data_IF_678782169074
#
_entry.id   IF_678782169074
#
_cell.length_a   1.000
_cell.length_b   1.000
_cell.length_c   1.000
_cell.angle_alpha   90.00
_cell.angle_beta   90.00
_cell.angle_gamma   90.00
#
_symmetry.space_group_name_H-M   'P 1'
#
loop_
_entity.id
_entity.type
_entity.pdbx_description
1 polymer ?
#
# COMPACT_ATOMS: atom_id res chain seq x y z
N UNK A 1 -1.65 26.73 -12.15
CA UNK A 1 -0.76 27.04 -10.76
C UNK A 1 0.34 26.38 -10.98
N UNK A 2 1.37 26.34 -11.17
CA UNK A 2 2.65 25.53 -11.27
C UNK A 2 2.93 25.17 -9.65
N UNK A 3 2.38 23.81 -10.21
CA UNK A 3 3.61 22.61 -9.07
C UNK A 3 4.21 22.70 -8.47
N UNK A 4 5.16 22.98 -7.25
CA UNK A 4 6.55 23.18 -7.08
C UNK A 4 7.35 21.88 -7.51
N UNK A 5 8.70 22.05 -7.78
CA UNK A 5 9.52 21.12 -7.99
C UNK A 5 10.14 20.53 -7.28
N UNK A 6 9.27 20.35 -5.52
CA UNK A 6 9.50 19.61 -4.10
C UNK A 6 7.73 18.13 -5.07
N UNK A 7 6.98 18.95 -4.91
CA UNK A 7 5.41 18.18 -5.23
C UNK A 7 6.01 16.91 -6.26
N UNK A 8 6.58 17.48 -7.41
CA UNK A 8 6.56 16.46 -8.91
C UNK A 8 7.84 15.50 -8.48
N UNK A 9 8.62 15.95 -7.50
CA UNK A 9 9.47 14.66 -7.09
C UNK A 9 8.73 14.12 -6.18
N UNK A 10 8.32 14.59 -4.91
CA UNK A 10 7.37 13.59 -4.10
C UNK A 10 6.19 12.63 -5.07
N UNK A 11 5.61 13.20 -5.91
CA UNK A 11 4.49 11.95 -6.64
C UNK A 11 5.43 11.25 -7.20
N UNK A 12 6.44 11.55 -8.24
CA UNK A 12 7.38 10.86 -8.40
C UNK A 12 8.04 9.37 -7.64
N UNK A 13 8.46 9.95 -6.48
CA UNK A 13 8.85 9.07 -5.70
C UNK A 13 7.98 8.02 -4.81
N UNK A 14 6.68 8.20 -4.56
CA UNK A 14 5.48 7.90 -3.87
C UNK A 14 5.01 7.15 -4.69
N UNK A 15 5.30 7.40 -6.46
CA UNK A 15 4.40 6.26 -7.60
C UNK A 15 5.39 5.26 -7.66
N UNK A 16 6.43 5.73 -7.61
CA UNK A 16 7.55 4.95 -7.50
C UNK A 16 7.56 3.21 -6.58
N UNK A 17 7.04 3.43 -5.50
CA UNK A 17 7.17 2.93 -4.06
C UNK A 17 5.87 2.15 -4.40
N UNK A 18 4.80 2.75 -4.90
CA UNK A 18 3.46 2.43 -5.10
C UNK A 18 3.00 0.94 -6.19
N UNK A 19 4.20 1.08 -7.25
CA UNK A 19 4.15 0.54 -8.54
C UNK A 19 5.46 -1.02 -7.79
N UNK A 20 5.86 -0.40 -7.09
CA UNK A 20 6.97 -1.62 -6.64
C UNK A 20 5.79 -2.46 -5.64
N UNK A 21 4.93 -1.83 -4.91
CA UNK A 21 4.08 -2.53 -3.85
C UNK A 21 3.20 -3.45 -4.66
N UNK A 22 2.70 -2.80 -5.98
CA UNK A 22 1.69 -3.25 -6.71
C UNK A 22 2.11 -4.40 -7.50
N UNK A 23 3.85 -4.62 -7.59
CA UNK A 23 4.05 -6.09 -8.05
C UNK A 23 4.04 -6.86 -7.52
N UNK A 24 4.32 -6.89 -5.88
CA UNK A 24 4.43 -7.72 -4.42
C UNK A 24 2.58 -8.19 -4.50
N UNK A 25 1.52 -6.95 -4.69
CA UNK A 25 0.29 -7.79 -4.51
C UNK A 25 -0.04 -8.41 -5.96
N UNK A 26 0.84 -8.22 -7.25
CA UNK A 26 0.61 -9.24 -8.37
C UNK A 26 0.89 -10.78 -8.06
N UNK A 27 1.62 -10.96 -7.60
CA UNK A 27 2.80 -11.81 -6.77
C UNK A 27 2.00 -12.73 -6.14
N UNK A 28 1.80 -12.21 -4.68
CA UNK A 28 0.87 -12.54 -3.64
C UNK A 28 -1.01 -13.07 -4.22
N UNK A 29 -1.44 -11.81 -4.83
CA UNK A 29 -2.48 -12.45 -5.89
C UNK A 29 -2.84 -14.01 -6.58
N UNK A 30 -1.54 -14.29 -6.95
CA UNK A 30 -1.39 -15.19 -8.33
C UNK A 30 -1.12 -16.62 -6.95
N UNK A 31 -0.59 -16.14 -6.00
CA UNK A 31 -0.25 -17.46 -5.09
C UNK A 31 -1.55 -17.47 -4.51
N UNK A 32 -1.89 -16.64 -4.08
CA UNK A 32 -3.52 -17.11 -3.18
C UNK A 32 -4.72 -17.34 -4.28
N UNK A 33 -4.88 -17.27 -5.17
CA UNK A 33 -5.83 -16.89 -6.34
C UNK A 33 -5.54 -18.12 -7.13
N UNK A 34 -4.51 -18.42 -7.55
CA UNK A 34 -3.74 -19.82 -8.72
C UNK A 34 -5.38 -20.54 -9.29
N UNK A 35 -5.93 -21.13 -8.22
CA UNK A 35 -6.77 -21.72 -8.87
C UNK A 35 -8.39 -21.17 -9.15
N UNK A 36 -8.38 -19.77 -8.92
CA UNK A 36 -9.74 -19.12 -9.25
C UNK A 36 -9.40 -17.93 -10.15
N UNK A 37 -8.62 -17.70 -10.32
CA UNK A 37 -7.96 -16.57 -11.66
C UNK A 37 -9.03 -16.14 -12.67
N UNK A 38 -10.45 -16.72 -12.69
CA UNK A 38 -11.38 -16.41 -13.58
C UNK A 38 -11.69 -14.91 -12.96
N UNK A 39 -11.64 -14.10 -13.61
CA UNK A 39 -11.73 -12.43 -13.10
C UNK A 39 -10.97 -11.66 -12.18
N UNK A 40 -9.45 -11.88 -12.06
CA UNK A 40 -8.24 -11.02 -12.03
C UNK A 40 -7.73 -11.25 -12.98
N UNK A 41 -7.70 -11.43 -14.09
CA UNK A 41 -6.37 -11.09 -14.88
C UNK A 41 -6.56 -9.65 -15.80
N UNK A 42 -7.43 -9.18 -15.57
CA UNK A 42 -7.44 -7.32 -16.03
C UNK A 42 -6.40 -6.98 -15.06
N UNK A 43 -6.90 -7.03 -13.52
CA UNK A 43 -6.19 -6.68 -12.57
C UNK A 43 -4.74 -7.21 -12.78
N UNK A 44 -4.31 -8.11 -12.21
CA UNK A 44 -3.27 -8.81 -12.42
C UNK A 44 -2.01 -7.90 -13.45
N UNK A 45 -2.87 -8.00 -14.81
CA UNK A 45 -1.88 -7.38 -16.17
C UNK A 45 -1.82 -5.86 -15.48
N UNK A 46 -3.09 -4.78 -14.64
CA UNK A 46 -2.43 -3.73 -14.66
C UNK A 46 -1.45 -3.68 -13.21
N UNK A 47 -1.32 -4.42 -12.40
CA UNK A 47 -0.55 -4.50 -11.15
C UNK A 47 1.15 -4.82 -11.81
N UNK A 48 1.31 -5.75 -12.89
CA UNK A 48 2.27 -5.95 -13.53
C UNK A 48 2.85 -4.87 -14.48
N UNK A 49 1.73 -4.39 -15.31
CA UNK A 49 1.97 -2.99 -16.15
C UNK A 49 2.84 -2.01 -15.22
N UNK A 50 1.76 -1.29 -13.78
CA UNK A 50 2.19 -0.66 -12.67
C UNK A 50 3.88 -0.83 -12.33
N UNK A 51 4.14 -2.35 -12.17
CA UNK A 51 5.16 -2.80 -11.70
C UNK A 51 6.47 -2.27 -12.85
N UNK A 52 5.98 -2.75 -13.80
CA UNK A 52 7.19 -2.59 -14.58
C UNK A 52 7.41 -1.19 -15.13
N UNK A 53 6.72 -0.59 -14.99
CA UNK A 53 6.95 0.95 -15.01
C UNK A 53 8.00 1.64 -14.26
N UNK A 54 7.80 0.84 -13.08
CA UNK A 54 8.93 1.77 -11.91
C UNK A 54 10.15 0.63 -11.86
N UNK A 55 9.96 -0.52 -12.16
CA UNK A 55 11.02 -1.91 -12.41
C UNK A 55 12.33 -1.46 -12.33
N UNK A 56 12.49 -0.30 -13.64
CA UNK A 56 14.32 -0.11 -14.41
C UNK A 56 14.38 -1.73 -15.12
N UNK A 57 13.54 -2.56 -15.29
CA UNK A 57 14.11 -3.45 -16.26
C UNK A 57 14.80 -4.77 -14.46
N UNK A 58 14.59 -4.30 -13.67
CA UNK A 58 14.87 -5.38 -11.91
C UNK A 58 13.48 -6.50 -11.72
N UNK A 59 14.33 -7.90 -11.50
CA UNK A 59 12.95 -8.70 -10.99
C UNK A 59 12.10 -7.86 -9.84
N UNK A 60 11.37 -8.58 -9.36
CA UNK A 60 10.31 -8.27 -7.96
C UNK A 60 11.49 -8.67 -7.00
N UNK A 61 12.19 -10.11 -7.28
CA UNK A 61 12.88 -10.55 -5.96
C UNK A 61 13.80 -9.52 -5.36
N UNK A 62 14.42 -8.59 -6.37
CA UNK A 62 15.57 -7.45 -6.20
C UNK A 62 14.97 -6.33 -5.40
N UNK A 63 13.43 -6.12 -5.05
CA UNK A 63 12.87 -5.41 -4.57
C UNK A 63 11.84 -5.66 -3.82
N UNK A 64 12.27 -7.32 -2.85
CA UNK A 64 10.95 -7.55 -1.80
C UNK A 64 11.91 -6.90 -0.14
N UNK A 65 12.70 -6.16 -0.23
CA UNK A 65 12.90 -5.97 0.96
C UNK A 65 11.73 -4.42 1.36
N UNK A 66 11.33 -4.55 2.74
CA UNK A 66 10.74 -3.13 3.06
C UNK A 66 10.89 -2.31 2.74
N UNK A 67 9.82 -1.15 2.68
CA UNK A 67 9.83 0.24 2.35
C UNK A 67 11.14 1.18 2.44
N UNK A 68 11.25 0.68 4.12
CA UNK A 68 12.00 1.51 4.85
C UNK A 68 13.55 0.69 4.61
N UNK A 69 14.21 0.03 3.94
CA UNK A 69 15.30 -0.23 3.72
C UNK A 69 15.70 -0.11 2.51
N UNK A 70 14.76 0.15 1.40
CA UNK A 70 14.78 0.92 0.31
C UNK A 70 15.00 2.33 0.00
N UNK A 71 14.10 2.90 0.81
CA UNK A 71 14.53 4.48 0.81
C UNK A 71 15.75 4.97 1.18
N UNK A 72 16.45 6.15 0.42
CA UNK A 72 17.63 6.45 1.03
C UNK A 72 17.26 7.27 1.82
N UNK A 73 17.80 7.76 2.99
CA UNK A 73 17.15 8.61 4.21
C UNK A 73 18.26 10.05 3.70
N UNK A 74 19.41 9.92 2.56
CA UNK A 74 20.27 11.13 2.51
C UNK A 74 19.44 12.34 1.10
N UNK A 75 18.57 11.69 0.44
CA UNK A 75 18.03 11.98 -0.94
C UNK A 75 16.55 12.92 -0.27
N UNK A 76 16.21 12.85 0.99
CA UNK A 76 15.48 13.98 1.16
C UNK A 76 13.99 13.37 0.30
N UNK A 77 13.95 11.86 0.85
CA UNK A 77 12.83 11.22 0.07
C UNK A 77 11.51 11.78 1.20
N UNK A 78 10.18 11.86 0.69
CA UNK A 78 9.09 12.91 1.28
C UNK A 78 8.20 11.67 2.08
N UNK A 79 8.31 10.12 2.10
CA UNK A 79 7.50 9.37 2.90
C UNK A 79 9.05 8.81 3.53
N UNK A 80 10.38 9.04 3.55
CA UNK A 80 11.44 8.72 4.86
C UNK A 80 10.86 10.06 5.81
N UNK A 81 10.48 11.06 5.42
CA UNK A 81 10.48 12.51 6.23
C UNK A 81 9.42 11.94 7.30
N UNK A 82 8.33 11.42 6.28
CA UNK A 82 7.05 11.02 7.14
C UNK A 82 7.24 9.89 7.82
N UNK A 83 7.82 8.85 7.82
CA UNK A 83 7.96 8.12 8.09
C UNK A 83 8.84 8.42 9.83
N UNK A 84 9.96 8.70 9.19
CA UNK A 84 10.71 9.32 10.35
C UNK A 84 10.54 9.98 11.47
N UNK A 85 9.40 11.03 10.83
CA UNK A 85 9.29 12.75 11.87
C UNK A 85 7.55 11.72 12.63
N UNK A 86 6.92 10.80 12.17
CA UNK A 86 6.09 10.33 12.92
C UNK A 86 6.59 8.99 13.94
N UNK A 87 7.72 8.45 13.47
CA UNK A 87 8.39 7.18 13.97
C UNK A 87 7.51 5.92 13.19
N UNK A 88 6.98 6.01 12.94
CA UNK A 88 6.34 5.22 11.40
C UNK A 88 7.15 3.56 11.78
N UNK A 89 6.46 2.21 12.05
CA UNK A 89 7.45 0.83 11.93
C UNK A 89 7.59 0.42 10.20
N UNK A 90 8.21 -0.44 10.20
CA UNK A 90 8.12 -0.69 8.40
C UNK A 90 7.24 -1.06 8.56
N UNK A 91 6.09 -1.69 9.20
CA UNK A 91 4.44 -2.56 8.67
C UNK A 91 4.01 -1.51 8.23
N UNK A 92 3.42 -0.03 9.19
CA UNK A 92 2.89 1.18 8.99
C UNK A 92 3.24 1.91 7.44
N UNK A 93 4.36 1.67 7.40
CA UNK A 93 4.85 2.17 6.19
C UNK A 93 4.55 1.65 4.90
N UNK A 94 4.47 -0.09 5.11
CA UNK A 94 3.82 -0.68 3.57
C UNK A 94 2.03 -0.60 4.10
N UNK A 95 1.42 -0.54 5.12
CA UNK A 95 0.08 0.02 5.65
C UNK A 95 -0.07 1.21 5.02
N UNK A 96 0.59 1.76 5.01
CA UNK A 96 1.02 3.41 4.36
C UNK A 96 0.36 3.86 2.85
N UNK A 97 1.20 2.95 2.02
CA UNK A 97 1.46 2.37 0.70
C UNK A 97 -0.21 1.59 0.32
N UNK A 98 -0.56 1.03 0.87
CA UNK A 98 -1.44 -0.18 0.57
C UNK A 98 -2.63 0.84 0.24
N UNK A 99 -2.81 1.62 1.69
CA UNK A 99 -3.65 2.56 1.80
C UNK A 99 -4.27 3.79 0.76
N UNK A 100 -2.41 4.14 0.44
CA UNK A 100 -2.44 5.15 -0.82
C UNK A 100 -2.80 5.05 -2.06
N UNK A 101 -2.33 3.58 -2.38
CA UNK A 101 -2.79 2.56 -3.35
C UNK A 101 -4.09 3.37 -4.39
N UNK A 102 -5.10 3.16 -3.85
CA UNK A 102 -6.23 3.83 -4.34
C UNK A 102 -6.28 5.36 -5.10
N UNK A 103 -5.78 6.16 -3.82
CA UNK A 103 -6.21 7.65 -4.55
C UNK A 103 -4.95 7.77 -5.77
N UNK A 104 -3.97 7.35 -5.73
CA UNK A 104 -2.64 7.09 -6.53
C UNK A 104 -3.44 6.80 -8.67
N UNK A 105 -4.42 5.69 -8.12
CA UNK A 105 -4.76 5.68 -9.68
C UNK A 105 -5.89 4.76 -9.61
N UNK A 106 -6.91 4.78 -10.27
CA UNK A 106 -8.35 4.99 -10.52
C UNK A 106 -8.41 3.04 -10.70
N UNK A 107 -7.53 2.29 -11.28
CA UNK A 107 -7.01 1.26 -11.29
C UNK A 107 -6.92 0.32 -10.51
N UNK A 108 -6.35 0.98 -9.55
CA UNK A 108 -5.96 -0.07 -7.50
C UNK A 108 -7.06 0.17 -7.22
N UNK A 109 -8.00 1.21 -7.28
CA UNK A 109 -9.55 1.50 -6.79
C UNK A 109 -10.23 0.51 -7.31
N UNK A 110 -10.54 0.06 -8.32
CA UNK A 110 -10.90 -1.13 -9.57
C UNK A 110 -10.64 -2.54 -8.77
N UNK A 111 -9.18 -2.83 -8.77
CA UNK A 111 -8.53 -4.25 -7.85
C UNK A 111 -9.42 -4.34 -6.83
N UNK A 112 -9.03 -3.27 -5.76
CA UNK A 112 -9.98 -2.97 -4.13
C UNK A 112 -11.47 -3.41 -4.39
N UNK A 113 -12.48 -2.65 -5.25
CA UNK A 113 -13.36 -2.87 -5.16
C UNK A 113 -13.92 -4.40 -5.79
N UNK A 114 -12.69 -5.27 -6.78
CA UNK A 114 -12.82 -6.21 -6.74
C UNK A 114 -12.48 -7.48 -5.88
N UNK A 115 -11.71 -6.95 -4.93
CA UNK A 115 -10.97 -8.01 -3.69
C UNK A 115 -11.77 -7.70 -2.53
N UNK A 116 -12.83 -6.46 -2.32
CA UNK A 116 -13.31 -6.18 -1.55
C UNK A 116 -14.88 -6.54 -0.72
N UNK A 117 -15.60 -7.69 -0.08
CA UNK A 117 -16.26 -8.44 -0.42
C UNK A 117 -17.69 -7.39 -0.24
N UNK A 118 -17.48 -5.93 -0.45
CA UNK A 118 -19.01 -4.94 -0.36
C UNK A 118 -18.33 -3.83 -1.63
N UNK A 119 -17.16 -4.71 -2.97
CA UNK A 119 -16.62 -3.61 -3.80
C UNK A 119 -16.58 -1.94 -3.59
N UNK A 120 -16.09 -1.92 -2.46
CA UNK A 120 -15.45 -0.39 -2.02
C UNK A 120 -14.02 -0.53 -2.49
N UNK A 121 -13.97 1.16 -2.92
CA UNK A 121 -12.55 1.29 -3.92
C UNK A 121 -11.26 0.97 -2.75
N UNK A 122 -11.00 0.81 -1.42
CA UNK A 122 -10.38 1.05 -0.76
C UNK A 122 -10.01 -0.42 -0.18
N UNK A 123 -8.72 -0.66 0.46
CA UNK A 123 -8.21 -2.18 0.82
C UNK A 123 -8.83 -2.72 2.14
N UNK A 124 -9.65 -3.64 2.32
CA UNK A 124 -9.54 -3.78 3.37
C UNK A 124 -8.50 -4.35 4.62
N UNK A 125 -8.95 -3.82 5.77
CA UNK A 125 -7.69 -4.37 6.96
C UNK A 125 -7.47 -6.30 7.07
N UNK A 126 -8.62 -7.07 6.46
CA UNK A 126 -8.06 -8.47 5.85
C UNK A 126 -7.30 -8.90 4.88
N UNK A 127 -8.01 -7.82 3.78
CA UNK A 127 -6.55 -8.18 2.71
C UNK A 127 -5.45 -7.43 2.87
N UNK A 128 -4.85 -6.18 4.02
CA UNK A 128 -3.52 -6.07 4.46
C UNK A 128 -2.89 -7.12 5.63
N UNK A 129 -4.09 -7.56 6.33
CA UNK A 129 -3.29 -8.75 6.88
C UNK A 129 -3.54 -9.76 6.26
N UNK A 130 -3.23 -10.21 5.39
CA UNK A 130 -3.32 -11.20 5.02
C UNK A 130 -1.76 -11.25 3.34
N UNK A 131 -1.76 -9.99 3.06
CA UNK A 131 -0.59 -9.69 2.18
C UNK A 131 0.48 -9.06 3.02
N UNK A 132 0.61 -8.71 4.16
CA UNK A 132 1.81 -8.45 5.08
C UNK A 132 2.30 -8.99 6.25
N UNK A 133 1.24 -9.98 6.92
CA UNK A 133 1.38 -10.80 7.58
C UNK A 133 1.72 -12.15 7.18
N UNK A 134 2.85 -12.85 7.38
CA UNK A 134 3.27 -14.21 7.67
C UNK A 134 2.23 -15.26 8.87
N UNK A 135 1.96 -14.75 9.57
CA UNK A 135 0.89 -15.81 10.56
C UNK A 135 0.11 -14.41 11.48
N UNK A 136 -0.11 -15.65 12.55
CA UNK A 136 -1.63 -15.04 13.24
C UNK A 136 -0.43 -14.24 14.25
N UNK A 137 1.07 -14.46 15.38
CA UNK A 137 1.14 -13.86 15.72
C UNK A 137 1.73 -11.88 15.28
N UNK A 138 1.69 -11.78 13.35
CA UNK A 138 1.79 -10.81 13.04
C UNK A 138 0.58 -9.82 13.06
N UNK A 139 -0.77 -10.76 12.87
CA UNK A 139 -2.18 -10.38 12.65
C UNK A 139 -2.77 -9.44 14.20
N UNK A 140 -2.16 -10.10 15.40
CA UNK A 140 -2.52 -9.55 16.70
C UNK A 140 -1.41 -7.96 16.14
N UNK A 141 0.08 -8.26 16.11
CA UNK A 141 0.51 -7.00 16.02
C UNK A 141 0.39 -5.64 15.10
N UNK A 142 -0.66 -6.54 14.12
CA UNK A 142 -1.48 -5.58 12.33
C UNK A 142 -2.42 -4.80 13.86
N UNK A 143 -3.05 -5.90 14.15
CA UNK A 143 -3.97 -5.28 15.38
C UNK A 143 -3.83 -3.63 16.24
N UNK A 144 -2.75 -4.12 16.58
CA UNK A 144 -2.15 -3.32 18.11
C UNK A 144 -1.79 -2.06 16.77
N UNK A 145 -0.87 -1.85 15.94
CA UNK A 145 -1.11 -0.87 15.15
C UNK A 145 -1.83 -0.14 14.47
N UNK A 146 -2.96 -0.90 13.62
CA UNK A 146 -4.13 -0.31 13.15
C UNK A 146 -5.12 0.45 14.67
N UNK A 147 -4.92 0.03 15.78
CA UNK A 147 -5.88 0.57 16.56
C UNK A 147 -5.37 1.91 17.39
N UNK A 148 -4.02 1.33 18.02
CA UNK A 148 -2.65 2.62 19.05
C UNK A 148 -1.46 2.85 18.28
N UNK A 149 -1.13 2.15 16.99
CA UNK A 149 -0.30 2.65 16.39
C UNK A 149 0.32 4.31 16.00
N UNK A 150 1.66 4.78 15.84
CA UNK A 150 2.09 6.17 15.60
C UNK A 150 0.99 6.44 14.31
N UNK A 151 1.26 5.85 13.18
CA UNK A 151 0.16 6.12 12.33
C UNK A 151 -1.11 6.27 12.15
N UNK A 152 -1.94 6.14 13.49
CA UNK A 152 -2.97 6.35 13.56
C UNK A 152 -3.19 7.14 14.33
N UNK A 153 -2.40 7.45 15.46
CA UNK A 153 -2.69 8.24 16.18
C UNK A 153 -2.22 9.44 15.51
N UNK A 154 -1.17 9.45 14.90
CA UNK A 154 -0.65 11.02 14.41
C UNK A 154 -2.21 11.41 12.77
N UNK A 155 -3.16 10.03 12.86
CA UNK A 155 -4.13 10.82 12.22
C UNK A 155 -3.99 10.08 10.52
N UNK A 156 -2.84 9.68 10.32
CA UNK A 156 -2.37 9.46 8.53
C UNK A 156 -3.10 8.32 8.56
N UNK A 157 -3.10 7.56 9.21
CA UNK A 157 -3.90 6.36 8.47
C UNK A 157 -5.44 6.03 9.40
N UNK A 158 -6.13 5.85 8.44
CA UNK A 158 -7.77 5.28 9.54
C UNK A 158 -8.63 4.48 8.87
N UNK A 159 -9.07 4.11 9.80
CA UNK A 159 -10.00 2.07 9.74
C UNK A 159 -11.63 3.48 9.03
N UNK A 160 -12.23 2.64 8.46
CA UNK A 160 -13.79 3.11 8.50
C UNK A 160 -14.48 2.05 8.29
N UNK A 161 -15.63 2.06 8.78
CA UNK A 161 -16.85 1.07 8.52
C UNK A 161 -17.17 0.42 10.11
N UNK A 162 -18.08 0.28 10.31
CA UNK A 162 -19.29 -0.03 11.56
C UNK A 162 -18.53 -2.36 11.60
N UNK A 163 -17.83 -2.48 11.00
CA UNK A 163 -18.09 -4.17 10.51
C UNK A 163 -16.96 -4.47 11.51
N UNK A 164 -16.77 -5.97 11.76
CA UNK A 164 -15.88 -6.51 12.19
C UNK A 164 -14.70 -5.83 11.82
N UNK A 165 -13.58 -5.64 12.56
CA UNK A 165 -11.97 -5.22 12.24
C UNK A 165 -11.21 -5.55 11.15
N UNK A 166 -11.42 -6.99 10.72
CA UNK A 166 -10.89 -7.45 9.26
C UNK A 166 -11.57 -6.98 8.11
N UNK A 167 -12.70 -6.15 7.93
CA UNK A 167 -14.03 -5.80 7.59
C UNK A 167 -14.03 -4.24 7.25
N UNK A 168 -13.58 -3.74 8.01
CA UNK A 168 -13.19 -2.23 7.92
C UNK A 168 -12.42 -1.77 6.78
N UNK A 169 -12.64 -1.12 6.14
CA UNK A 169 -11.49 -0.22 5.04
C UNK A 169 -10.50 0.78 5.90
N UNK A 170 -9.20 0.35 5.04
CA UNK A 170 -7.77 1.14 5.57
C UNK A 170 -8.25 1.97 4.35
N UNK A 171 -7.63 3.59 5.37
CA UNK A 171 -7.70 4.51 4.52
C UNK A 171 -6.57 5.60 4.76
N UNK A 172 -6.34 6.32 3.94
CA UNK A 172 -4.99 7.34 4.13
C UNK A 172 -6.02 9.08 4.57
N UNK A 173 -6.00 9.79 5.11
CA UNK A 173 -6.22 10.96 5.50
C UNK A 173 -6.17 11.82 4.32
N UNK A 174 -7.19 12.37 4.43
CA UNK A 174 -8.07 13.23 3.12
C UNK A 174 -6.30 14.31 2.70
N UNK A 175 -6.12 14.47 1.95
CA UNK A 175 -4.65 15.39 1.82
C UNK A 175 -3.94 15.21 1.93
N UNK A 176 -3.40 14.10 2.42
CA UNK A 176 -2.41 13.10 2.55
C UNK A 176 -1.60 12.79 1.60
N UNK A 177 -1.97 11.96 0.53
CA UNK A 177 -2.12 11.81 -1.01
C UNK A 177 -1.84 13.02 -2.03
N UNK A 178 -0.87 13.22 -3.04
CA UNK A 178 -1.08 14.44 -3.63
C UNK A 178 -1.67 13.70 -5.24
#
# INVERSE_FOLDING_TARGET
MMQSSWEQNASREINREVGLLAGRLAEFLREKFADHEKGLEGSLRFLEHAFAGVAEGKSLEQWREPLFERIDPTAGHPLHLLLCGFGFSPCEADLLLLAGMAEEHEGFADIFRTLHPRNQPWPTVGLAAQFLCAGAGERIALRKLLTVGPAVRAGVLKLDGDEPFFLQNLMVSEMLWP
#
